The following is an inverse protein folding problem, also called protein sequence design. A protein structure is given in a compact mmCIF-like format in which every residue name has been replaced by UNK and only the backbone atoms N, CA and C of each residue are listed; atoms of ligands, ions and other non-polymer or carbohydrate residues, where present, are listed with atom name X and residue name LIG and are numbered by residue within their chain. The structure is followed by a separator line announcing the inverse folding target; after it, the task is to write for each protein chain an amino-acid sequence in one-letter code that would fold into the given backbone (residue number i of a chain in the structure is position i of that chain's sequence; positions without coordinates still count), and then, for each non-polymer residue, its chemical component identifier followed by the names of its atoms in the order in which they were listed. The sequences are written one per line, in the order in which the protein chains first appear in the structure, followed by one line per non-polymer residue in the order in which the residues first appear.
data_IF_598457216153
#
_entry.id   IF_598457216153
#
_cell.length_a   1.000
_cell.length_b   1.000
_cell.length_c   1.000
_cell.angle_alpha   90.00
_cell.angle_beta   90.00
_cell.angle_gamma   90.00
#
_symmetry.space_group_name_H-M   'P 1'
#
loop_
_entity.id
_entity.type
_entity.pdbx_description
1 polymer ?
#
# COMPACT_ATOMS: atom_id res chain seq x y z
N UNK A 1 8.15 10.97 -0.60
CA UNK A 1 6.79 11.26 -0.92
C UNK A 1 6.02 12.35 -0.25
N UNK A 2 5.41 13.41 -0.94
CA UNK A 2 5.77 15.04 0.35
C UNK A 2 3.93 15.19 -0.31
N UNK A 3 3.31 15.86 1.29
CA UNK A 3 2.02 15.91 1.25
C UNK A 3 1.56 14.86 0.69
N UNK A 4 0.20 15.22 -0.73
CA UNK A 4 -0.92 14.53 -0.64
C UNK A 4 -0.25 13.96 -1.91
N UNK A 5 0.95 13.59 -1.95
CA UNK A 5 1.30 12.55 -2.92
C UNK A 5 1.28 11.43 -2.83
N UNK A 6 1.48 10.42 -3.95
CA UNK A 6 1.24 8.98 -3.34
C UNK A 6 1.76 8.40 -4.81
N UNK A 7 2.53 6.96 -4.04
CA UNK A 7 3.18 6.12 -5.63
C UNK A 7 2.65 5.00 -5.81
N UNK A 8 2.04 4.94 -7.12
CA UNK A 8 1.88 3.71 -7.60
C UNK A 8 2.14 2.31 -7.89
N UNK A 9 1.96 1.13 -7.61
CA UNK A 9 2.94 -0.23 -7.83
C UNK A 9 2.12 -0.82 -8.98
N UNK A 10 2.12 -0.69 -9.76
CA UNK A 10 1.50 -1.65 -10.96
C UNK A 10 1.93 -3.08 -11.18
N UNK A 11 0.79 -4.27 -10.85
CA UNK A 11 1.45 -6.13 -10.68
C UNK A 11 0.49 -7.00 -11.60
N UNK A 12 0.40 -7.81 -12.37
CA UNK A 12 -0.16 -8.59 -12.35
C UNK A 12 -0.23 -9.57 -11.70
N UNK A 13 -0.97 -10.58 -11.13
CA UNK A 13 -1.62 -11.43 -9.80
C UNK A 13 -2.85 -12.26 -10.17
N UNK A 14 -2.77 -13.57 -10.33
CA UNK A 14 -3.62 -14.55 -10.18
C UNK A 14 -4.43 -14.59 -9.15
N UNK A 15 -5.60 -14.99 -9.22
CA UNK A 15 -6.56 -15.70 -8.30
C UNK A 15 -5.86 -16.92 -7.39
N UNK A 16 -5.89 -16.74 -5.86
CA UNK A 16 -5.19 -17.42 -4.98
C UNK A 16 -4.25 -16.92 -4.63
N UNK A 17 -3.76 -16.59 -5.30
CA UNK A 17 -1.96 -16.27 -5.16
C UNK A 17 -2.06 -15.10 -3.69
N UNK A 18 -1.26 -15.13 -2.75
CA UNK A 18 -0.82 -14.68 -1.85
C UNK A 18 -0.47 -13.29 -1.61
N UNK A 19 -0.67 -12.16 -1.15
CA UNK A 19 0.58 -10.96 -1.56
C UNK A 19 0.66 -10.46 -0.35
N UNK A 20 1.87 -10.47 0.30
CA UNK A 20 2.63 -9.76 1.47
C UNK A 20 3.74 -8.47 1.45
N UNK A 21 2.71 -7.84 2.34
CA UNK A 21 3.41 -6.37 2.00
C UNK A 21 3.86 -6.37 3.49
N UNK A 22 5.16 -5.45 3.54
CA UNK A 22 5.91 -4.83 4.71
C UNK A 22 6.66 -3.36 4.08
N UNK A 23 5.40 -2.48 4.97
CA UNK A 23 5.84 -0.97 4.60
C UNK A 23 6.76 -0.38 6.16
N UNK A 24 7.84 -0.13 5.76
CA UNK A 24 8.60 0.19 6.89
C UNK A 24 8.28 1.89 6.41
N UNK A 25 7.65 3.05 7.68
CA UNK A 25 8.33 4.06 6.76
C UNK A 25 8.43 5.20 8.51
N UNK A 26 9.07 6.35 8.19
CA UNK A 26 9.21 6.55 9.58
C UNK A 26 9.29 8.25 9.56
N UNK A 27 8.35 9.25 10.09
CA UNK A 27 8.12 10.72 10.03
C UNK A 27 7.97 10.95 12.00
N UNK A 28 9.74 11.63 11.73
CA UNK A 28 10.11 12.34 12.72
C UNK A 28 10.30 10.79 13.88
N UNK A 29 10.03 9.76 13.42
CA UNK A 29 9.94 8.68 14.63
C UNK A 29 8.48 8.24 15.54
N UNK A 30 7.76 8.41 13.79
CA UNK A 30 6.27 8.16 13.85
C UNK A 30 6.12 6.80 13.05
N UNK A 31 5.77 5.88 13.13
CA UNK A 31 5.35 4.86 12.27
C UNK A 31 4.05 4.89 12.02
N UNK A 32 3.88 3.93 10.85
CA UNK A 32 2.29 3.66 10.33
C UNK A 32 1.41 5.29 10.09
N UNK A 33 2.65 6.23 8.99
CA UNK A 33 2.42 7.66 8.51
C UNK A 33 1.52 7.39 7.55
N UNK A 34 2.22 6.06 6.89
CA UNK A 34 1.10 5.67 5.91
C UNK A 34 0.17 4.86 5.01
N UNK A 35 -0.92 4.66 4.32
CA UNK A 35 -1.75 3.93 3.81
C UNK A 35 -1.36 3.06 2.90
N UNK A 36 -1.35 1.54 2.90
CA UNK A 36 -1.39 1.00 1.56
C UNK A 36 -3.09 0.78 1.05
N UNK A 37 -2.92 1.39 0.11
CA UNK A 37 -4.48 0.40 -0.94
C UNK A 37 -3.90 -0.61 -2.04
N UNK A 38 -4.70 -1.25 -2.02
CA UNK A 38 -5.02 -1.92 -3.23
C UNK A 38 -6.14 -1.99 -4.04
N UNK A 39 -6.03 -1.27 -5.14
CA UNK A 39 -7.02 -1.44 -6.35
C UNK A 39 -6.96 -3.12 -7.40
N UNK A 40 -8.51 -3.05 -7.59
CA UNK A 40 -8.31 -3.62 -9.00
C UNK A 40 -9.63 -3.08 -9.94
N UNK A 41 -9.60 -3.64 -11.16
CA UNK A 41 -10.68 -2.80 -11.82
C UNK A 41 -12.30 -3.25 -11.74
N UNK A 42 -12.15 -4.40 -10.94
CA UNK A 42 -13.28 -5.07 -10.34
C UNK A 42 -13.68 -5.01 -9.10
N UNK A 43 -13.13 -4.12 -8.26
CA UNK A 43 -13.89 -3.41 -6.65
C UNK A 43 -13.98 -2.35 -6.98
N UNK A 44 -15.08 -2.45 -6.31
CA UNK A 44 -15.76 -1.14 -6.26
C UNK A 44 -15.51 0.05 -5.44
N UNK A 45 -14.45 -0.18 -4.88
CA UNK A 45 -13.42 0.77 -3.31
C UNK A 45 -12.17 0.00 -3.52
N UNK A 46 -11.09 0.49 -3.01
CA UNK A 46 -10.09 0.30 -2.60
C UNK A 46 -10.23 -0.76 -1.31
N UNK A 47 -9.04 -1.72 -1.27
CA UNK A 47 -9.24 -2.18 -0.35
C UNK A 47 -8.30 -1.69 0.45
N UNK A 48 -8.38 -1.40 2.05
CA UNK A 48 -6.65 -1.17 2.48
C UNK A 48 -6.22 -2.57 3.55
N UNK A 49 -4.86 -2.59 3.40
CA UNK A 49 -4.21 -3.30 3.73
C UNK A 49 -3.46 -2.76 4.82
N UNK A 50 -2.83 -3.63 5.80
CA UNK A 50 -2.28 -3.29 7.16
C UNK A 50 -0.94 -2.71 6.17
N UNK A 51 0.43 -1.74 7.03
CA UNK A 51 1.31 -1.57 6.60
C UNK A 51 2.49 -2.75 6.54
N UNK A 52 1.99 -3.97 8.13
CA UNK A 52 2.66 -5.11 7.54
C UNK A 52 2.12 -6.41 7.71
N UNK A 53 1.55 -7.41 7.11
CA UNK A 53 0.82 -8.44 6.99
C UNK A 53 1.76 -9.63 7.69
N UNK A 54 1.15 -10.17 8.57
CA UNK A 54 1.91 -11.68 8.69
C UNK A 54 1.06 -13.12 7.42
N UNK A 55 -0.18 -12.81 7.64
CA UNK A 55 -1.18 -13.78 7.22
C UNK A 55 -1.03 -13.66 5.26
N UNK A 56 -0.34 -12.33 4.76
CA UNK A 56 -0.76 -12.11 4.03
C UNK A 56 -2.72 -11.52 3.36
N UNK A 57 -2.51 -10.98 2.05
CA UNK A 57 -3.64 -11.22 1.50
C UNK A 57 -3.94 -12.23 0.25
N UNK A 58 -4.43 -12.79 0.07
CA UNK A 58 -5.54 -13.34 -0.81
C UNK A 58 -5.75 -12.70 -2.34
N UNK A 59 -5.52 -13.00 -3.07
CA UNK A 59 -5.95 -12.41 -5.11
C UNK A 59 -7.44 -12.86 -4.88
N UNK A 60 -8.60 -12.38 -4.94
CA UNK A 60 -9.66 -12.75 -4.98
C UNK A 60 -9.69 -12.76 -6.47
N UNK A 61 -9.12 -12.64 -7.45
CA UNK A 61 -9.25 -12.10 -8.74
C UNK A 61 -7.55 -12.18 -9.78
N UNK A 62 -8.37 -13.04 -11.04
CA UNK A 62 -7.18 -12.64 -12.15
C UNK A 62 -6.82 -11.04 -12.57
N UNK A 63 -5.76 -10.60 -12.62
CA UNK A 63 -6.06 -9.50 -13.34
C UNK A 63 -4.45 -8.74 -12.78
N UNK A 64 -5.03 -7.31 -13.39
CA UNK A 64 -3.76 -6.23 -13.08
C UNK A 64 -4.26 -5.40 -11.93
N UNK A 65 -3.30 -5.16 -10.71
CA UNK A 65 -3.50 -4.58 -9.43
C UNK A 65 -2.93 -3.35 -9.49
N UNK A 66 -3.45 -2.33 -8.38
CA UNK A 66 -2.48 -1.15 -8.58
C UNK A 66 -2.36 -1.12 -6.71
N UNK A 67 -0.90 -1.24 -6.41
CA UNK A 67 -0.98 -0.93 -5.12
C UNK A 67 -0.33 0.74 -4.54
N UNK A 68 -1.71 1.09 -4.20
CA UNK A 68 -1.16 3.16 -4.25
C UNK A 68 -0.17 3.09 -2.52
N UNK A 69 1.00 4.06 -2.41
CA UNK A 69 1.24 4.24 -1.18
C UNK A 69 1.41 5.54 -0.74
N UNK A 70 0.60 6.15 -0.17
CA UNK A 70 -0.31 7.54 0.20
C UNK A 70 -0.21 8.09 1.99
N UNK A 71 0.46 8.94 2.22
CA UNK A 71 0.13 9.65 3.51
C UNK A 71 -1.18 9.96 4.10
N UNK A 72 -1.16 9.69 5.23
CA UNK A 72 -2.68 10.01 5.75
C UNK A 72 -3.12 11.76 5.86
N UNK A 73 -3.93 11.87 5.75
CA UNK A 73 -4.53 13.53 5.61
C UNK A 73 -3.85 14.20 6.39
N UNK A 74 -3.71 13.60 7.95
CA UNK A 74 -3.02 14.42 9.14
C UNK A 74 -1.44 14.94 8.98
N UNK A 75 -1.01 14.00 8.60
CA UNK A 75 0.49 14.30 7.90
C UNK A 75 0.62 14.75 7.07
N UNK A 76 0.22 14.40 5.29
CA UNK A 76 -0.04 15.45 4.41
C UNK A 76 -0.19 16.84 4.15
N UNK A 77 -1.59 17.01 5.03
CA UNK A 77 -2.29 18.75 5.53
C UNK A 77 -0.41 19.61 5.77
N UNK A 78 0.11 18.65 6.54
CA UNK A 78 1.17 20.17 7.11
C UNK A 78 2.78 19.53 6.17
N UNK A 79 2.54 19.15 4.86
CA UNK A 79 3.77 18.97 3.97
C UNK A 79 4.95 18.12 4.58
N UNK A 80 4.80 16.92 5.16
CA UNK A 80 5.66 16.41 5.65
C UNK A 80 6.55 15.76 4.82
N UNK A 81 7.50 14.88 4.17
CA UNK A 81 7.89 13.93 3.47
C UNK A 81 8.08 13.06 3.95
N UNK A 82 7.68 11.66 3.47
CA UNK A 82 7.78 10.59 4.29
C UNK A 82 8.91 9.58 3.13
N UNK A 83 10.22 9.27 3.88
CA UNK A 83 10.85 8.16 3.30
C UNK A 83 10.38 7.01 3.86
N UNK A 84 10.21 5.89 2.78
CA UNK A 84 9.78 4.39 3.14
C UNK A 84 10.41 3.38 2.39
N UNK A 85 10.67 2.18 3.15
CA UNK A 85 10.94 1.18 2.50
C UNK A 85 9.42 0.37 2.33
N UNK A 86 10.00 -0.57 1.08
CA UNK A 86 8.44 -1.07 0.44
C UNK A 86 8.51 -2.77 0.38
N UNK A 87 8.35 -3.40 0.85
CA UNK A 87 8.30 -5.02 0.31
C UNK A 87 7.34 -5.51 0.05
N UNK A 88 7.02 -6.22 -1.42
CA UNK A 88 6.50 -6.78 -1.76
C UNK A 88 6.61 -8.10 -1.94
N UNK A 89 5.84 -9.17 -1.62
CA UNK A 89 6.20 -10.97 -1.62
C UNK A 89 4.84 -11.69 -2.45
N UNK A 90 4.65 -11.84 -3.75
CA UNK A 90 3.61 -12.37 -4.27
C UNK A 90 3.80 -14.13 -4.79
N UNK A 91 3.38 -14.64 -3.85
CA UNK A 91 3.17 -16.18 -4.04
C UNK A 91 1.90 -16.50 -4.30
#
# INVERSE_FOLDING_TARGET
MKGYQYIDFEFYASAGQILYVDLNDDIEGNKNTLDVLLFHRAFNHSVHLPSQMDTGFSMSLNGTYILRILQMRTFARRGHTNAFVLTLTLN
#
